data_IF_733427496276
#
_entry.id   IF_733427496276
#
_cell.length_a   1.000
_cell.length_b   1.000
_cell.length_c   1.000
_cell.angle_alpha   90.00
_cell.angle_beta   90.00
_cell.angle_gamma   90.00
#
_symmetry.space_group_name_H-M   'P 1'
#
loop_
_entity.id
_entity.type
_entity.pdbx_description
1 polymer ?
#
# COMPACT_ATOMS: atom_id res chain seq x y z
N UNK A 1 -5.00 15.49 15.65
CA UNK A 1 -4.03 15.01 14.47
C UNK A 1 -2.62 16.17 14.97
N UNK A 2 -1.81 15.11 15.49
CA UNK A 2 -0.05 15.84 16.00
C UNK A 2 0.10 16.49 14.41
N UNK A 3 0.40 17.93 14.80
CA UNK A 3 0.73 18.89 13.38
C UNK A 3 2.29 18.47 13.60
N UNK A 4 3.16 17.33 12.84
CA UNK A 4 4.33 17.37 12.75
C UNK A 4 5.17 18.19 12.29
N UNK A 5 5.99 19.03 12.98
CA UNK A 5 6.88 19.85 12.79
C UNK A 5 8.27 19.30 11.35
N UNK A 6 7.88 19.83 10.22
CA UNK A 6 8.68 19.41 9.12
C UNK A 6 10.00 20.07 8.96
N UNK A 7 9.49 21.04 9.78
CA UNK A 7 10.99 22.16 9.71
C UNK A 7 12.56 21.17 10.75
N UNK A 8 11.73 21.10 11.64
CA UNK A 8 12.57 20.35 12.73
C UNK A 8 12.78 19.05 12.23
N UNK A 9 11.76 18.09 11.93
CA UNK A 9 12.30 16.70 11.34
C UNK A 9 13.42 16.89 10.10
N UNK A 10 13.63 18.00 9.11
CA UNK A 10 14.67 18.47 7.96
C UNK A 10 15.89 18.81 8.70
N UNK A 11 15.82 19.94 9.82
CA UNK A 11 16.85 19.78 10.54
C UNK A 11 17.70 18.62 11.56
N UNK A 12 16.55 17.82 12.21
CA UNK A 12 17.12 16.58 12.65
C UNK A 12 17.78 15.85 11.53
N UNK A 13 16.86 15.66 10.47
CA UNK A 13 18.12 14.81 9.37
C UNK A 13 19.12 15.08 8.90
N UNK A 14 19.23 16.14 8.66
CA UNK A 14 20.28 16.96 8.03
C UNK A 14 21.54 16.76 9.43
N UNK A 15 21.18 17.26 10.06
CA UNK A 15 22.14 16.79 11.17
C UNK A 15 22.49 15.37 12.03
N UNK A 16 21.86 14.28 11.32
CA UNK A 16 22.33 13.05 11.74
C UNK A 16 23.38 12.93 10.23
N UNK A 17 22.74 13.06 8.96
CA UNK A 17 23.64 13.06 7.72
C UNK A 17 25.25 14.03 8.28
N UNK A 18 25.37 14.93 8.75
CA UNK A 18 26.39 15.86 9.15
C UNK A 18 27.34 15.43 10.00
N UNK A 19 26.81 14.50 10.79
CA UNK A 19 27.73 14.10 12.57
C UNK A 19 28.56 12.55 12.31
N UNK A 20 27.57 11.87 11.37
CA UNK A 20 27.35 10.65 11.13
C UNK A 20 28.19 9.89 9.91
N UNK A 21 27.28 10.75 8.31
CA UNK A 21 27.55 10.53 7.15
C UNK A 21 26.18 9.57 6.73
N UNK A 22 25.97 9.83 5.41
CA UNK A 22 25.09 9.40 4.91
C UNK A 22 24.68 7.93 4.84
N UNK A 23 26.06 7.17 5.10
CA UNK A 23 26.18 5.86 5.11
C UNK A 23 26.70 5.29 6.14
N UNK A 24 26.20 5.85 7.41
CA UNK A 24 26.26 5.26 8.94
C UNK A 24 24.99 4.67 9.04
N UNK A 25 23.66 5.16 8.08
CA UNK A 25 22.27 4.79 8.51
C UNK A 25 22.03 3.44 7.36
N UNK A 26 23.01 2.93 7.39
CA UNK A 26 22.43 1.38 6.81
C UNK A 26 21.88 0.06 8.11
N UNK A 27 21.79 -0.58 7.14
CA UNK A 27 21.49 -2.05 8.20
C UNK A 27 22.20 -2.86 8.89
N UNK A 28 23.75 -3.18 7.63
CA UNK A 28 25.30 -3.37 8.08
C UNK A 28 25.71 -3.11 9.26
N UNK A 29 25.29 -1.49 9.54
CA UNK A 29 26.69 -0.50 10.20
C UNK A 29 25.20 -0.70 11.72
N UNK A 30 24.04 -0.42 11.54
CA UNK A 30 23.31 -0.52 12.61
C UNK A 30 23.31 -2.18 13.40
N UNK A 31 23.22 -3.15 12.72
CA UNK A 31 23.43 -4.41 13.17
C UNK A 31 24.72 -5.12 13.51
N UNK A 32 26.00 -4.43 13.21
CA UNK A 32 26.79 -4.30 13.43
C UNK A 32 27.44 -4.88 15.35
N UNK A 33 27.96 -5.51 16.32
CA UNK A 33 28.27 -5.66 16.89
C UNK A 33 29.58 -4.45 17.54
N UNK A 34 30.25 -4.22 16.11
CA UNK A 34 30.66 -2.66 16.90
C UNK A 34 29.92 -1.51 16.64
N UNK A 35 28.77 -1.60 16.16
CA UNK A 35 27.71 -0.40 16.09
C UNK A 35 26.74 -0.52 17.41
N UNK A 36 25.40 -0.30 16.88
CA UNK A 36 24.58 -0.20 18.27
C UNK A 36 24.03 -1.92 17.89
N UNK A 37 24.74 -2.42 17.60
CA UNK A 37 24.16 -3.86 18.06
C UNK A 37 22.48 -4.42 17.73
N UNK A 38 21.50 -3.33 17.03
CA UNK A 38 20.43 -3.70 16.61
C UNK A 38 19.98 -4.95 16.24
N UNK A 39 18.75 -5.49 16.73
CA UNK A 39 18.02 -6.85 16.12
C UNK A 39 18.24 -6.36 14.77
N UNK A 40 18.40 -7.93 13.87
CA UNK A 40 17.96 -7.38 12.21
C UNK A 40 16.97 -6.85 11.90
N UNK A 41 16.10 -7.21 12.13
CA UNK A 41 14.87 -6.23 12.13
C UNK A 41 14.78 -5.01 12.37
N UNK A 42 14.91 -4.52 13.17
CA UNK A 42 15.25 -3.30 13.72
C UNK A 42 16.27 -2.37 12.48
N UNK A 43 17.41 -3.12 12.51
CA UNK A 43 18.20 -1.97 11.87
C UNK A 43 17.89 -1.92 10.54
N UNK A 44 17.12 -2.97 9.91
CA UNK A 44 16.41 -3.38 8.57
C UNK A 44 15.54 -1.58 8.52
N UNK A 45 14.67 -1.72 9.16
CA UNK A 45 13.72 -0.90 9.53
C UNK A 45 14.17 0.86 9.49
N UNK A 46 15.24 0.66 10.69
CA UNK A 46 15.59 2.09 11.07
C UNK A 46 16.32 2.21 9.47
N UNK A 47 17.27 1.80 8.97
CA UNK A 47 18.01 1.73 7.43
C UNK A 47 17.03 2.36 6.12
N UNK A 48 15.73 1.65 6.38
CA UNK A 48 14.88 2.17 5.48
C UNK A 48 14.32 3.36 5.54
N UNK A 49 14.20 3.84 6.56
CA UNK A 49 13.91 5.47 7.79
C UNK A 49 15.18 5.94 7.28
N UNK A 50 15.98 6.02 7.03
CA UNK A 50 17.58 6.87 7.12
C UNK A 50 16.97 8.41 7.04
N UNK A 51 17.70 8.72 7.53
CA UNK A 51 17.64 10.34 7.39
C UNK A 51 17.78 11.33 5.71
N UNK A 52 18.50 10.19 4.79
CA UNK A 52 18.70 10.58 3.69
C UNK A 52 16.65 10.62 3.10
N UNK A 53 16.30 8.80 3.06
CA UNK A 53 15.11 8.67 3.09
C UNK A 53 14.32 9.52 3.68
N UNK A 54 13.94 10.05 4.53
CA UNK A 54 13.29 11.04 5.62
C UNK A 54 13.42 12.72 4.59
N UNK A 55 14.45 13.10 4.05
CA UNK A 55 14.78 14.04 3.61
C UNK A 55 14.01 14.09 2.05
N UNK A 56 14.28 12.81 1.10
CA UNK A 56 13.26 12.74 0.35
C UNK A 56 11.94 12.55 0.39
N UNK A 57 11.51 11.82 1.12
CA UNK A 57 10.46 12.07 1.42
C UNK A 57 9.58 13.43 1.74
N UNK A 58 10.37 14.17 2.68
CA UNK A 58 10.17 15.56 2.67
C UNK A 58 10.10 16.41 1.43
N UNK A 59 10.75 16.38 0.95
CA UNK A 59 11.09 17.21 -0.12
C UNK A 59 9.66 16.72 -1.58
N UNK A 60 9.38 15.20 -1.74
CA UNK A 60 8.19 14.88 -2.46
C UNK A 60 7.19 15.26 -1.56
N UNK A 61 6.72 15.61 -0.80
CA UNK A 61 5.93 15.76 0.19
C UNK A 61 5.61 17.70 0.16
N UNK A 62 6.59 18.18 0.02
CA UNK A 62 6.43 20.03 0.09
C UNK A 62 6.12 19.44 -1.69
N UNK A 63 7.06 19.47 -2.80
CA UNK A 63 6.58 19.57 -3.96
C UNK A 63 5.13 19.04 -3.90
N UNK A 64 4.21 17.81 -3.34
CA UNK A 64 3.36 17.66 -3.55
C UNK A 64 1.95 19.00 -3.03
N UNK A 65 2.52 19.48 -1.43
CA UNK A 65 2.03 20.64 -1.14
C UNK A 65 1.97 21.95 -1.62
N UNK A 66 3.27 22.05 -2.59
CA UNK A 66 3.13 23.05 -4.08
C UNK A 66 2.36 22.80 -4.84
N UNK A 67 2.34 21.71 -5.51
CA UNK A 67 1.36 21.54 -6.71
C UNK A 67 0.40 21.70 -6.53
N UNK A 68 -0.65 21.22 -4.91
CA UNK A 68 -1.74 21.47 -4.48
C UNK A 68 -1.82 22.89 -4.57
N UNK A 69 -1.26 23.60 -4.02
CA UNK A 69 -1.06 25.27 -3.68
C UNK A 69 -1.25 25.60 -4.94
N UNK A 70 -0.90 25.63 -5.80
CA UNK A 70 -0.93 25.87 -7.45
C UNK A 70 -2.24 25.85 -8.05
N UNK A 71 -2.58 24.15 -7.65
CA UNK A 71 -4.05 24.12 -8.26
C UNK A 71 -5.27 25.16 -7.30
N UNK A 72 -4.45 25.19 -5.89
CA UNK A 72 -5.58 25.33 -5.26
C UNK A 72 -5.21 26.84 -5.15
N UNK A 73 -4.77 27.46 -5.25
CA UNK A 73 -4.43 28.99 -5.48
C UNK A 73 -5.48 29.84 -6.13
N UNK A 74 -6.23 30.30 -5.87
CA UNK A 74 -7.68 30.97 -6.08
C UNK A 74 -7.04 32.18 -6.92
N UNK A 75 -5.99 32.41 -6.54
CA UNK A 75 -5.57 33.97 -6.93
C UNK A 75 -5.67 33.93 -9.00
N UNK A 76 -6.01 33.62 -9.44
CA UNK A 76 -5.57 32.96 -11.17
C UNK A 76 -7.00 33.27 -11.54
N UNK A 77 -8.03 31.99 -10.55
CA UNK A 77 -9.24 32.23 -10.79
C UNK A 77 -9.96 32.88 -10.46
N UNK A 78 -10.03 33.73 -9.48
CA UNK A 78 -10.58 34.86 -9.02
C UNK A 78 -10.93 35.89 -9.64
N UNK A 79 -9.97 36.69 -10.14
CA UNK A 79 -10.13 37.81 -11.59
C UNK A 79 -10.49 36.69 -12.57
N UNK A 80 -10.63 36.22 -13.11
CA UNK A 80 -11.29 35.34 -14.55
C UNK A 80 -13.02 35.19 -13.75
N UNK A 81 -12.96 34.72 -12.55
CA UNK A 81 -14.11 34.87 -11.96
C UNK A 81 -15.05 35.98 -12.28
N UNK A 82 -14.22 37.40 -10.82
CA UNK A 82 -14.79 38.35 -11.04
C UNK A 82 -15.26 39.29 -12.52
N UNK A 83 -14.60 38.69 -13.88
CA UNK A 83 -15.45 39.17 -14.90
C UNK A 83 -16.19 38.57 -15.60
N UNK A 84 -16.51 37.11 -15.27
CA UNK A 84 -17.54 36.08 -15.65
C UNK A 84 -18.59 36.87 -15.59
N UNK A 85 -19.77 36.53 -16.81
CA UNK A 85 -21.56 37.11 -16.53
C UNK A 85 -21.88 35.40 -16.05
N UNK A 86 -22.78 36.07 -15.58
CA UNK A 86 -23.97 35.14 -14.90
C UNK A 86 -24.24 33.63 -15.57
N UNK A 87 -23.95 33.38 -16.64
CA UNK A 87 -24.15 32.84 -17.36
C UNK A 87 -22.64 31.40 -17.34
N UNK A 88 -21.77 31.92 -17.85
CA UNK A 88 -20.05 31.53 -17.47
C UNK A 88 -20.39 31.19 -15.77
N UNK A 89 -20.29 31.61 -15.42
CA UNK A 89 -20.80 31.49 -14.01
C UNK A 89 -21.14 30.32 -13.52
N UNK A 90 -22.52 30.16 -14.00
CA UNK A 90 -23.25 29.08 -13.85
C UNK A 90 -23.25 27.88 -14.34
N UNK A 91 -21.94 27.82 -16.04
CA UNK A 91 -21.95 26.26 -16.42
C UNK A 91 -20.37 26.09 -15.62
N UNK A 92 -19.48 26.92 -15.06
CA UNK A 92 -18.56 26.49 -14.41
C UNK A 92 -18.72 25.97 -12.94
N UNK A 93 -19.43 26.47 -12.75
CA UNK A 93 -20.12 25.71 -11.28
C UNK A 93 -20.71 24.49 -11.85
N UNK A 94 -21.20 24.52 -12.60
CA UNK A 94 -22.65 23.36 -12.86
C UNK A 94 -20.98 21.75 -13.41
N UNK A 95 -20.45 22.68 -13.92
CA UNK A 95 -19.03 21.35 -14.80
C UNK A 95 -18.43 21.10 -13.28
N UNK A 96 -17.72 22.01 -12.88
CA UNK A 96 -17.04 21.44 -11.52
C UNK A 96 -17.68 20.54 -10.65
N UNK A 97 -19.17 20.72 -10.32
CA UNK A 97 -19.72 20.11 -9.52
C UNK A 97 -20.28 18.73 -10.06
N UNK A 98 -20.40 18.73 -11.32
CA UNK A 98 -20.54 17.26 -12.17
C UNK A 98 -18.97 16.55 -12.21
N UNK A 99 -18.05 17.04 -12.35
CA UNK A 99 -16.90 16.74 -12.18
C UNK A 99 -16.24 16.23 -11.12
N UNK A 100 -16.68 16.98 -9.60
CA UNK A 100 -16.52 16.16 -7.86
C UNK A 100 -17.29 15.51 -8.22
N UNK A 101 -18.37 15.33 -8.51
CA UNK A 101 -19.57 14.33 -8.20
C UNK A 101 -18.78 12.46 -9.16
N UNK A 102 -18.16 13.11 -10.46
CA UNK A 102 -18.03 11.82 -11.17
C UNK A 102 -16.72 11.56 -10.61
N UNK A 103 -16.05 12.09 -10.29
CA UNK A 103 -14.41 11.90 -9.27
C UNK A 103 -14.83 10.82 -8.27
N UNK A 104 -15.78 11.82 -7.58
CA UNK A 104 -16.47 10.57 -6.07
C UNK A 104 -16.84 9.85 -6.05
N UNK A 105 -17.34 8.87 -7.66
CA UNK A 105 -18.41 7.89 -7.84
C UNK A 105 -17.03 7.07 -8.44
N UNK A 106 -16.06 7.04 -8.94
CA UNK A 106 -14.94 6.63 -8.88
C UNK A 106 -14.04 6.03 -7.92
N UNK A 107 -14.04 6.89 -6.84
CA UNK A 107 -13.36 6.57 -6.19
C UNK A 107 -14.24 5.67 -5.17
N UNK A 108 -15.42 5.72 -4.93
CA UNK A 108 -16.18 5.03 -4.15
C UNK A 108 -16.19 3.40 -4.52
N UNK A 109 -16.68 3.56 -6.12
CA UNK A 109 -16.24 2.47 -6.87
C UNK A 109 -14.40 1.82 -6.65
N UNK A 110 -13.98 2.46 -6.63
CA UNK A 110 -12.26 2.04 -6.52
C UNK A 110 -12.51 1.29 -5.32
N UNK A 111 -12.84 2.00 -4.23
CA UNK A 111 -13.09 1.66 -2.49
C UNK A 111 -13.45 0.32 -2.91
N UNK A 112 -14.51 0.27 -3.09
CA UNK A 112 -15.47 -1.28 -3.10
C UNK A 112 -14.43 -2.23 -3.92
N UNK A 113 -14.01 -2.17 -5.40
CA UNK A 113 -13.14 -3.08 -5.53
C UNK A 113 -11.93 -3.56 -4.84
N UNK A 114 -11.14 -2.38 -4.09
CA UNK A 114 -10.12 -2.79 -3.01
C UNK A 114 -10.67 -3.47 -1.71
N UNK A 115 -11.89 -3.22 -0.94
CA UNK A 115 -13.01 -4.22 -0.23
C UNK A 115 -13.05 -5.61 -1.08
N UNK A 116 -13.49 -5.41 -2.22
CA UNK A 116 -13.90 -7.01 -2.94
C UNK A 116 -12.54 -7.74 -2.78
N UNK A 117 -11.29 -7.27 -3.23
CA UNK A 117 -10.20 -8.02 -3.62
C UNK A 117 -9.51 -8.31 -2.30
N UNK A 118 -9.22 -7.70 -1.25
CA UNK A 118 -9.17 -7.85 0.28
C UNK A 118 -9.70 -8.77 0.68
N UNK A 119 -11.00 -9.33 0.24
CA UNK A 119 -12.22 -10.18 0.87
C UNK A 119 -11.94 -11.15 0.28
N UNK A 120 -10.95 -11.06 -0.89
CA UNK A 120 -10.69 -12.55 -1.58
C UNK A 120 -10.06 -13.45 -1.40
N UNK A 121 -10.69 -15.21 -1.17
CA UNK A 121 -10.00 -15.51 -0.18
C UNK A 121 -9.38 -17.02 -1.34
N UNK A 122 -8.21 -17.01 -1.39
CA UNK A 122 -7.51 -18.32 -2.09
C UNK A 122 -7.57 -19.41 -1.56
N UNK A 123 -8.58 -20.59 -2.52
CA UNK A 123 -8.15 -21.78 -2.13
C UNK A 123 -7.02 -22.25 -2.45
N UNK A 124 -6.37 -23.53 -1.59
CA UNK A 124 -5.54 -23.73 -1.39
C UNK A 124 -5.90 -25.38 -1.77
N UNK A 125 -5.02 -25.79 -3.11
CA UNK A 125 -4.90 -27.34 -2.84
C UNK A 125 -4.75 -28.21 -2.02
N UNK A 126 -4.93 -29.41 -1.40
CA UNK A 126 -5.03 -30.33 -0.38
C UNK A 126 -3.36 -31.06 -0.87
N UNK A 127 -2.04 -30.39 -0.39
CA UNK A 127 -1.04 -30.65 -0.79
C UNK A 127 -0.60 -32.08 -0.35
N UNK A 128 -1.17 -33.04 0.39
CA UNK A 128 -1.27 -34.06 1.02
C UNK A 128 -1.69 -34.94 -0.29
N UNK A 129 -2.74 -34.77 -1.01
CA UNK A 129 -3.14 -35.49 -2.15
C UNK A 129 -2.56 -35.09 -3.35
N UNK A 130 -1.20 -34.12 -4.00
CA UNK A 130 -0.78 -34.16 -4.56
C UNK A 130 0.85 -34.94 -4.28
N UNK A 131 1.21 -35.00 -2.62
CA UNK A 131 2.62 -35.06 -2.97
C UNK A 131 2.58 -36.21 -1.35
N UNK A 132 2.79 -37.66 -1.60
CA UNK A 132 2.70 -38.96 -0.86
C UNK A 132 4.22 -38.67 0.14
N UNK A 133 5.10 -37.86 0.31
CA UNK A 133 6.01 -37.75 1.38
C UNK A 133 5.55 -36.81 2.30
N UNK A 134 6.70 -36.86 3.28
CA UNK A 134 6.93 -35.84 4.01
C UNK A 134 6.85 -34.29 3.90
N UNK A 135 7.26 -33.95 2.23
CA UNK A 135 7.86 -33.53 1.58
C UNK A 135 6.24 -31.79 1.48
N UNK A 136 5.13 -32.72 1.59
CA UNK A 136 3.58 -32.02 1.23
C UNK A 136 3.71 -31.20 2.59
N UNK A 137 3.85 -31.43 3.91
CA UNK A 137 3.70 -30.56 4.89
C UNK A 137 4.47 -29.45 5.15
N UNK A 138 5.80 -29.38 4.21
CA UNK A 138 7.17 -28.37 4.36
C UNK A 138 6.47 -27.90 3.04
N UNK A 139 6.04 -27.90 1.82
CA UNK A 139 5.84 -27.12 0.93
C UNK A 139 4.40 -26.55 1.55
N UNK A 140 3.19 -26.82 2.25
CA UNK A 140 2.25 -26.74 2.53
C UNK A 140 2.15 -25.56 3.59
N UNK A 141 3.59 -25.33 4.28
CA UNK A 141 3.93 -24.43 5.06
C UNK A 141 4.56 -23.29 4.69
N UNK A 142 5.41 -23.83 3.76
CA UNK A 142 6.00 -22.29 3.09
C UNK A 142 4.81 -21.33 2.18
N UNK A 143 3.90 -22.27 1.26
CA UNK A 143 3.31 -21.29 0.42
C UNK A 143 2.09 -20.87 1.25
N UNK A 144 1.83 -21.19 2.64
CA UNK A 144 1.14 -20.39 3.38
C UNK A 144 1.39 -19.49 3.95
N UNK A 145 2.93 -19.52 4.49
CA UNK A 145 3.48 -18.18 4.92
C UNK A 145 4.15 -17.52 3.74
N UNK A 146 4.09 -17.47 2.98
CA UNK A 146 4.37 -16.18 1.60
C UNK A 146 2.96 -16.00 1.26
N UNK A 147 2.47 -16.91 1.20
CA UNK A 147 0.89 -15.60 1.40
C UNK A 147 0.77 -14.86 2.01
N UNK A 148 0.33 -15.65 3.19
CA UNK A 148 0.14 -14.65 4.89
C UNK A 148 0.98 -13.19 4.57
N UNK A 149 2.42 -13.37 4.03
CA UNK A 149 3.43 -12.33 4.01
C UNK A 149 3.35 -11.38 3.07
N UNK A 150 2.18 -12.10 2.16
CA UNK A 150 1.65 -11.23 1.21
C UNK A 150 0.27 -10.58 1.48
N UNK A 151 0.21 -10.86 2.56
CA UNK A 151 -1.31 -10.44 2.79
C UNK A 151 -2.35 -11.13 2.15
N UNK A 152 -2.65 -12.37 1.52
CA UNK A 152 -3.50 -12.91 0.79
C UNK A 152 -4.18 -14.15 2.04
N UNK A 153 -5.60 -13.85 1.64
CA UNK A 153 -6.62 -14.38 2.83
C UNK A 153 -6.47 -16.18 2.53
N UNK A 154 -6.26 -17.07 2.83
CA UNK A 154 -6.41 -18.36 2.20
C UNK A 154 -7.03 -19.77 3.27
N UNK A 155 -7.66 -20.38 1.86
CA UNK A 155 -8.32 -21.48 2.50
C UNK A 155 -7.60 -22.75 2.28
N UNK A 156 -8.28 -23.70 3.18
CA UNK A 156 -7.84 -25.74 2.70
C UNK A 156 -9.11 -25.61 1.68
N UNK A 157 -8.56 -26.47 0.79
CA UNK A 157 -9.88 -27.07 -0.35
C UNK A 157 -9.80 -28.45 -0.25
N UNK A 158 -10.76 -28.48 0.99
CA UNK A 158 -11.16 -30.16 0.68
C UNK A 158 -12.37 -30.61 -0.18
N UNK A 159 -11.43 -31.87 -0.90
CA UNK A 159 -12.79 -32.38 -1.65
C UNK A 159 -13.72 -32.87 -1.49
N UNK A 160 -14.65 -32.42 -1.42
CA UNK A 160 -15.74 -33.29 -1.19
C UNK A 160 -16.34 -34.54 -2.31
N UNK A 161 -15.72 -35.88 -1.46
CA UNK A 161 -16.11 -36.69 -2.49
C UNK A 161 -17.69 -37.09 -3.04
N UNK A 162 -17.81 -36.91 -4.02
CA UNK A 162 -19.09 -36.97 -4.59
C UNK A 162 -18.81 -38.93 -5.19
N UNK A 163 -19.37 -39.24 -4.13
CA UNK A 163 -19.77 -41.02 -4.10
C UNK A 163 -20.92 -41.08 -5.26
N UNK A 164 -20.12 -42.23 -6.44
CA UNK A 164 -21.03 -42.46 -7.31
C UNK A 164 -21.04 -44.41 -7.21
N UNK A 165 -22.01 -44.04 -6.19
CA UNK A 165 -22.89 -44.98 -5.62
C UNK A 165 -24.73 -45.40 -6.56
N UNK A 166 -23.83 -45.94 -7.60
CA UNK A 166 -25.33 -47.03 -8.28
C UNK A 166 -25.01 -47.51 -9.08
N UNK A 167 -24.85 -48.99 -9.20
CA UNK A 167 -24.40 -49.90 -10.63
C UNK A 167 -26.09 -50.37 -10.41
N UNK A 168 -27.00 -49.45 -11.12
CA UNK A 168 -28.42 -50.03 -11.83
C UNK A 168 -28.51 -50.37 -13.01
N UNK A 169 -28.25 -52.24 -13.18
CA UNK A 169 -28.75 -52.80 -14.22
C UNK A 169 -29.55 -52.23 -15.54
N UNK A 170 -29.15 -52.32 -16.28
CA UNK A 170 -30.17 -51.83 -17.97
C UNK A 170 -29.72 -53.41 -18.81
N UNK A 171 -30.69 -54.40 -18.65
CA UNK A 171 -30.68 -55.64 -19.66
C UNK A 171 -31.35 -55.47 -20.68
N UNK A 172 -30.72 -55.57 -22.03
CA UNK A 172 -31.27 -55.00 -23.36
C UNK A 172 -32.54 -54.91 -23.33
#
# INVERSE_FOLDING_TARGET
MSNINKQALREAAGKAISEEGETWWNEEQLASDYGLALHRTDANFIAAANPATVLALLDELEEKDKRLNEILTPNMLLPVIDDMDEDNLRHVIKTVCENYSLLHAKWEAAEKRIAELEAREVVLPDYTEIYQNEFAKEVEYQVRAALKSAGIITKVGGVGYVGINNLGSWRI
#
